data_IF_702844850517
#
_entry.id   IF_702844850517
#
_cell.length_a   1.000
_cell.length_b   1.000
_cell.length_c   1.000
_cell.angle_alpha   90.00
_cell.angle_beta   90.00
_cell.angle_gamma   90.00
#
_symmetry.space_group_name_H-M   'P 1'
#
loop_
_entity.id
_entity.type
_entity.pdbx_description
1 polymer ?
#
# COMPACT_ATOMS: atom_id res chain seq x y z
N UNK A 1 0.10 -18.73 -6.30
CA UNK A 1 -0.36 -18.47 -5.62
C UNK A 1 -2.43 -18.81 -6.16
N UNK A 2 -2.90 -19.56 -4.66
CA UNK A 2 -4.15 -19.27 -4.91
C UNK A 2 -5.15 -18.54 -5.45
N UNK A 3 -4.66 -16.98 -4.66
CA UNK A 3 -5.56 -15.65 -5.38
C UNK A 3 -5.23 -15.86 -7.06
N UNK A 4 -4.39 -15.63 -7.78
CA UNK A 4 -3.73 -15.83 -9.14
C UNK A 4 -4.64 -16.45 -9.61
N UNK A 5 -4.49 -18.09 -9.27
CA UNK A 5 -4.87 -19.44 -9.99
C UNK A 5 -6.68 -19.15 -10.10
N UNK A 6 -7.35 -18.88 -8.64
CA UNK A 6 -8.33 -18.10 -9.12
C UNK A 6 -9.07 -17.41 -10.03
N UNK A 7 -8.10 -15.94 -9.73
CA UNK A 7 -8.05 -14.99 -11.01
C UNK A 7 -8.57 -15.58 -12.45
N UNK A 8 -7.48 -16.44 -12.62
CA UNK A 8 -7.14 -16.89 -14.06
C UNK A 8 -8.32 -18.38 -14.37
N UNK A 9 -8.64 -18.89 -12.98
CA UNK A 9 -9.96 -20.21 -13.47
C UNK A 9 -11.51 -19.17 -13.76
N UNK A 10 -11.77 -18.33 -12.68
CA UNK A 10 -12.77 -17.59 -12.57
C UNK A 10 -13.18 -16.21 -12.88
N UNK A 11 -11.98 -15.82 -13.79
CA UNK A 11 -12.03 -14.31 -14.31
C UNK A 11 -11.56 -13.18 -12.61
N UNK A 12 -11.68 -11.92 -13.31
CA UNK A 12 -11.33 -10.89 -12.32
C UNK A 12 -12.16 -10.91 -11.53
N UNK A 13 -11.86 -10.30 -9.94
CA UNK A 13 -12.92 -9.88 -8.70
C UNK A 13 -13.81 -8.48 -9.70
N UNK A 14 -14.97 -8.83 -9.03
CA UNK A 14 -15.31 -7.57 -9.29
C UNK A 14 -15.39 -6.38 -8.09
N UNK A 15 -15.38 -6.96 -7.22
CA UNK A 15 -15.48 -5.81 -5.93
C UNK A 15 -14.64 -6.58 -4.79
N UNK A 16 -14.65 -6.31 -3.74
CA UNK A 16 -13.84 -6.55 -2.22
C UNK A 16 -15.00 -7.26 -2.12
N UNK A 17 -16.23 -7.93 -2.09
CA UNK A 17 -17.09 -8.78 -1.77
C UNK A 17 -16.77 -10.14 -2.23
N UNK A 18 -16.99 -9.95 -4.07
CA UNK A 18 -16.37 -11.04 -4.76
C UNK A 18 -14.93 -11.60 -4.32
N UNK A 19 -14.00 -10.71 -4.33
CA UNK A 19 -12.70 -11.22 -3.63
C UNK A 19 -13.01 -12.03 -2.06
N UNK A 20 -13.57 -11.43 -1.31
CA UNK A 20 -13.73 -12.46 -0.11
C UNK A 20 -14.84 -12.93 -0.26
N UNK A 21 -15.47 -14.06 -0.86
CA UNK A 21 -16.25 -14.80 -1.05
C UNK A 21 -15.20 -15.81 -1.88
N UNK A 22 -14.50 -15.79 -2.60
CA UNK A 22 -13.80 -16.59 -3.47
C UNK A 22 -12.28 -16.65 -3.01
N UNK A 23 -12.25 -15.88 -2.21
CA UNK A 23 -10.85 -16.42 -1.38
C UNK A 23 -10.94 -16.81 -0.29
N UNK A 24 -10.41 -18.06 0.41
CA UNK A 24 -10.53 -18.23 1.50
C UNK A 24 -9.74 -18.29 2.79
N UNK A 25 -10.14 -18.46 3.90
CA UNK A 25 -9.59 -17.76 4.98
C UNK A 25 -8.58 -17.87 5.27
N UNK A 26 -7.81 -19.05 4.67
CA UNK A 26 -6.78 -20.03 5.15
C UNK A 26 -5.82 -19.32 4.19
N UNK A 27 -6.22 -18.45 3.05
CA UNK A 27 -5.49 -17.78 2.18
C UNK A 27 -4.83 -16.45 3.11
N UNK A 28 -6.21 -15.73 3.19
CA UNK A 28 -5.92 -14.54 3.30
C UNK A 28 -6.97 -14.32 4.88
N UNK A 29 -5.84 -13.84 5.88
CA UNK A 29 -6.51 -13.32 6.93
C UNK A 29 -6.66 -11.68 7.19
N UNK A 30 -6.91 -11.39 8.36
CA UNK A 30 -6.93 -9.56 8.50
C UNK A 30 -5.70 -8.80 8.18
N UNK A 31 -4.54 -9.18 8.77
CA UNK A 31 -3.32 -8.39 8.28
C UNK A 31 -2.65 -8.52 6.90
N UNK A 32 -2.95 -9.79 5.92
CA UNK A 32 -2.99 -9.58 4.88
C UNK A 32 -3.61 -8.75 3.77
N UNK A 33 -4.97 -9.20 4.45
CA UNK A 33 -6.05 -7.90 3.70
C UNK A 33 -5.44 -6.31 4.25
N UNK A 34 -5.13 -6.31 5.27
CA UNK A 34 -4.20 -4.80 5.23
C UNK A 34 -2.98 -4.32 4.29
N UNK A 35 -2.43 -5.45 4.61
CA UNK A 35 -1.10 -4.98 3.51
C UNK A 35 -1.53 -5.16 1.78
N UNK A 36 -2.42 -5.66 1.54
CA UNK A 36 -3.16 -5.85 0.10
C UNK A 36 -3.33 -4.60 -0.27
N UNK A 37 -4.75 -3.95 0.81
CA UNK A 37 -5.23 -2.50 0.61
C UNK A 37 -3.94 -1.50 0.33
N UNK A 38 -3.29 -1.28 1.23
CA UNK A 38 -2.23 -0.53 1.41
C UNK A 38 -1.29 -0.27 0.21
N UNK A 39 -0.82 -1.63 -0.32
CA UNK A 39 0.03 -1.48 -1.35
C UNK A 39 -1.40 -1.31 -2.76
N UNK A 40 -2.20 -1.20 -2.89
CA UNK A 40 -3.16 -0.63 -3.95
C UNK A 40 -3.39 -1.93 -4.62
N UNK A 41 -3.20 -3.21 -4.02
CA UNK A 41 -3.86 -4.40 -4.93
C UNK A 41 -5.16 -4.39 -5.36
N UNK A 42 -6.09 -3.37 -4.72
CA UNK A 42 -7.63 -3.63 -5.16
C UNK A 42 -8.20 -2.04 -6.01
N UNK A 43 -7.33 -1.29 -6.15
CA UNK A 43 -7.41 0.14 -6.72
C UNK A 43 -8.40 0.16 -7.78
N UNK A 44 -8.14 -1.06 -8.74
CA UNK A 44 -8.56 -1.40 -10.16
C UNK A 44 -10.56 -1.82 -9.88
N UNK A 45 -10.71 -1.58 -8.44
CA UNK A 45 -12.03 -2.03 -8.22
C UNK A 45 -12.42 -1.43 -6.69
N UNK A 46 -11.65 -0.34 -6.19
CA UNK A 46 -12.18 0.78 -5.28
C UNK A 46 -11.11 1.36 -4.99
N UNK A 47 -10.80 2.25 -5.75
CA UNK A 47 -9.80 3.40 -5.63
C UNK A 47 -9.33 3.83 -4.36
N UNK A 48 -10.15 4.37 -3.26
CA UNK A 48 -10.49 4.41 -2.06
C UNK A 48 -9.77 3.45 -0.50
N UNK A 49 -8.59 3.66 -0.56
CA UNK A 49 -8.25 2.84 0.16
C UNK A 49 -8.22 2.64 1.46
N UNK A 50 -8.45 3.74 1.64
CA UNK A 50 -8.85 4.47 3.28
C UNK A 50 -9.97 3.63 3.50
N UNK A 51 -11.16 3.87 2.66
CA UNK A 51 -12.79 3.19 2.98
C UNK A 51 -12.42 1.32 3.04
N UNK A 52 -10.95 1.00 2.17
CA UNK A 52 -11.10 -0.12 2.33
C UNK A 52 -10.94 -1.16 3.05
N UNK A 53 -9.73 -0.36 4.21
CA UNK A 53 -8.84 -0.53 5.26
C UNK A 53 -9.71 -0.38 6.46
N UNK A 54 -10.44 0.79 6.72
CA UNK A 54 -11.13 0.91 7.64
C UNK A 54 -12.36 -0.41 7.92
N UNK A 55 -12.91 -0.87 6.44
CA UNK A 55 -13.14 -2.16 7.05
C UNK A 55 -13.31 -3.30 6.96
N UNK A 56 -12.37 -3.36 7.08
CA UNK A 56 -11.05 -4.75 7.01
C UNK A 56 -11.68 -5.92 7.79
N UNK A 57 -11.74 -4.93 9.08
CA UNK A 57 -12.12 -5.89 9.99
C UNK A 57 -13.60 -6.48 10.02
N UNK A 58 -14.83 -5.59 9.91
CA UNK A 58 -16.23 -6.22 8.56
C UNK A 58 -15.83 -7.13 7.73
N UNK A 59 -15.05 -7.08 6.93
CA UNK A 59 -14.78 -8.09 5.57
C UNK A 59 -14.59 -9.39 5.84
N UNK A 60 -13.56 -9.40 6.87
CA UNK A 60 -13.38 -10.54 7.68
C UNK A 60 -14.14 -11.53 8.29
N UNK A 61 -15.71 -10.85 9.78
CA UNK A 61 -16.03 -10.89 10.18
C UNK A 61 -17.38 -11.77 9.46
N UNK A 62 -17.63 -10.82 8.14
CA UNK A 62 -19.00 -11.43 7.74
C UNK A 62 -18.47 -11.84 6.11
N UNK A 63 -17.28 -12.16 5.74
CA UNK A 63 -16.91 -12.96 4.55
C UNK A 63 -15.76 -13.75 5.13
N UNK A 64 -15.82 -13.77 6.15
CA UNK A 64 -14.30 -14.55 6.95
C UNK A 64 -15.07 -16.17 7.85
N UNK A 65 -15.92 -16.29 7.79
CA UNK A 65 -16.89 -17.55 8.36
C UNK A 65 -16.39 -18.39 7.54
N UNK A 66 -16.21 -19.84 8.02
CA UNK A 66 -16.57 -21.28 7.69
C UNK A 66 -18.10 -21.46 7.49
N UNK A 67 -18.48 -21.26 5.86
CA UNK A 67 -19.76 -21.50 5.72
C UNK A 67 -20.02 -23.36 6.28
N UNK A 68 -21.06 -23.16 7.63
CA UNK A 68 -21.72 -24.02 8.13
C UNK A 68 -22.64 -24.43 7.28
N UNK A 69 -22.45 -25.34 6.58
CA UNK A 69 -23.49 -26.11 5.25
C UNK A 69 -24.68 -26.58 5.73
N UNK A 70 -25.00 -26.45 7.18
CA UNK A 70 -26.17 -26.42 7.90
C UNK A 70 -26.97 -25.51 8.49
N UNK A 71 -26.25 -23.68 7.93
CA UNK A 71 -27.64 -23.01 7.99
C UNK A 71 -27.95 -22.45 6.54
N UNK A 72 -27.68 -23.25 5.67
CA UNK A 72 -27.80 -22.98 4.17
C UNK A 72 -29.32 -23.18 3.76
N UNK A 73 -30.14 -23.47 4.66
CA UNK A 73 -31.89 -23.44 4.50
C UNK A 73 -33.13 -22.25 4.78
N UNK A 74 -32.39 -20.93 4.67
CA UNK A 74 -33.45 -20.06 5.48
C UNK A 74 -33.12 -19.01 4.57
N UNK A 75 -31.87 -19.08 3.63
CA UNK A 75 -31.44 -17.74 2.83
C UNK A 75 -30.98 -17.73 1.37
N UNK A 76 -32.16 -18.23 0.73
CA UNK A 76 -31.33 -18.58 -0.78
C UNK A 76 -31.52 -17.31 -1.71
N UNK A 77 -31.51 -16.20 -0.94
CA UNK A 77 -30.99 -14.88 -1.95
C UNK A 77 -29.37 -14.54 -1.19
N UNK A 78 -28.64 -14.56 -1.24
CA UNK A 78 -27.42 -14.21 -1.03
C UNK A 78 -27.30 -12.53 -1.31
N UNK A 79 -28.25 -11.64 -1.22
CA UNK A 79 -28.43 -10.21 -1.55
C UNK A 79 -28.07 -9.84 -0.38
N UNK A 80 -26.48 -9.07 -0.29
CA UNK A 80 -25.94 -8.39 0.62
C UNK A 80 -27.30 -7.57 1.63
N UNK A 81 -27.61 -7.58 2.96
CA UNK A 81 -28.59 -7.13 3.15
C UNK A 81 -28.73 -5.48 3.30
N UNK A 82 -29.62 -4.94 2.87
CA UNK A 82 -29.21 -3.38 3.30
C UNK A 82 -28.99 -2.81 4.24
N UNK A 83 -29.08 -2.88 5.10
CA UNK A 83 -27.67 -2.86 5.87
C UNK A 83 -26.55 -3.10 6.33
N UNK A 84 -26.29 -3.91 5.42
CA UNK A 84 -24.96 -4.44 4.97
C UNK A 84 -23.96 -3.19 3.79
N UNK A 85 -25.05 -2.78 2.39
CA UNK A 85 -24.56 -1.78 1.91
C UNK A 85 -24.14 -0.73 2.52
N UNK A 86 -25.27 -0.28 3.51
CA UNK A 86 -25.18 1.01 3.63
C UNK A 86 -23.49 0.85 4.69
N UNK A 87 -23.25 0.19 5.27
CA UNK A 87 -21.51 0.00 5.95
C UNK A 87 -20.55 0.59 5.39
N UNK A 88 -20.68 0.04 3.99
CA UNK A 88 -19.93 0.12 2.96
C UNK A 88 -19.84 1.65 2.07
N UNK A 89 -20.74 2.19 2.60
CA UNK A 89 -21.24 3.83 2.35
C UNK A 89 -20.79 4.67 2.89
N UNK A 90 -20.42 4.66 4.02
CA UNK A 90 -19.88 6.09 4.74
C UNK A 90 -18.65 6.20 4.08
N UNK A 91 -18.93 7.29 3.97
CA UNK A 91 -17.84 8.63 3.20
C UNK A 91 -16.56 8.34 4.00
N UNK A 92 -15.89 7.22 3.71
CA UNK A 92 -14.24 7.63 4.37
C UNK A 92 -13.79 8.65 3.29
N UNK A 93 -12.67 9.62 3.68
CA UNK A 93 -11.95 10.76 2.93
C UNK A 93 -10.95 9.80 2.66
N UNK A 94 -10.51 9.87 1.25
CA UNK A 94 -9.71 9.09 0.99
C UNK A 94 -8.25 9.41 1.39
N UNK A 95 -6.72 8.61 1.41
CA UNK A 95 -5.96 9.40 1.98
C UNK A 95 -5.49 10.19 1.09
N UNK A 96 -4.27 10.85 2.09
CA UNK A 96 -3.53 11.76 0.90
C UNK A 96 -2.08 10.85 0.32
N UNK A 97 -2.04 11.80 -0.69
CA UNK A 97 -1.17 10.84 -1.73
C UNK A 97 0.17 10.80 -0.20
N UNK A 98 0.71 11.28 0.38
CA UNK A 98 2.05 11.15 1.23
C UNK A 98 1.51 10.26 2.42
N UNK A 99 0.49 9.61 2.95
CA UNK A 99 -0.29 8.68 3.21
C UNK A 99 -0.13 7.24 2.38
N UNK A 100 -0.50 7.18 1.24
CA UNK A 100 -0.52 6.17 0.05
C UNK A 100 1.10 5.97 0.16
N UNK A 101 2.21 6.68 -0.42
CA UNK A 101 3.67 6.53 -0.67
C UNK A 101 3.99 5.87 0.42
N UNK A 102 3.21 6.56 1.25
CA UNK A 102 4.57 5.57 2.80
C UNK A 102 3.88 4.24 3.42
N UNK A 103 2.38 4.27 3.54
CA UNK A 103 1.98 2.63 3.14
C UNK A 103 2.79 1.69 1.84
N UNK A 104 2.83 2.28 0.83
CA UNK A 104 3.42 1.63 -0.24
C UNK A 104 4.74 1.24 -0.03
N UNK A 105 5.30 2.05 0.82
CA UNK A 105 6.77 2.13 0.74
C UNK A 105 6.76 0.62 2.19
N UNK A 106 6.25 1.25 3.23
CA UNK A 106 6.25 -0.04 4.58
C UNK A 106 5.91 -1.34 4.05
N UNK A 107 5.20 -1.63 3.08
CA UNK A 107 4.39 -2.61 2.90
C UNK A 107 5.05 -3.17 1.26
N UNK A 108 5.86 -3.02 0.28
CA UNK A 108 5.93 -3.20 -0.77
C UNK A 108 7.78 -2.70 -0.36
N UNK A 109 8.28 -2.09 0.13
CA UNK A 109 9.84 -1.28 0.07
C UNK A 109 10.15 -0.40 -0.83
N UNK A 110 8.61 -0.15 -1.78
CA UNK A 110 9.21 1.31 -2.58
C UNK A 110 8.11 1.89 -2.82
N UNK A 111 8.18 2.95 -3.71
CA UNK A 111 6.84 3.99 -4.30
C UNK A 111 6.64 3.34 -5.77
N UNK A 112 5.58 2.75 -5.07
CA UNK A 112 4.43 2.20 -6.44
C UNK A 112 3.96 3.29 -7.66
N UNK A 113 2.60 3.75 -6.96
CA UNK A 113 1.63 4.60 -7.71
C UNK A 113 2.14 5.91 -8.10
N UNK A 114 3.58 6.35 -7.48
CA UNK A 114 3.79 8.24 -7.81
C UNK A 114 4.97 7.77 -7.12
N UNK A 115 5.95 9.28 -7.35
CA UNK A 115 7.37 9.24 -6.79
C UNK A 115 7.23 11.14 -5.67
N UNK A 116 7.58 10.58 -4.36
CA UNK A 116 7.25 12.16 -3.48
C UNK A 116 7.71 13.10 -4.32
N UNK A 117 9.00 12.90 -4.94
CA UNK A 117 9.34 14.03 -5.73
C UNK A 117 9.31 14.66 -7.20
N UNK A 118 8.10 13.68 -7.62
CA UNK A 118 7.41 14.26 -9.07
C UNK A 118 6.66 15.64 -8.49
N UNK A 119 6.63 15.89 -7.53
CA UNK A 119 5.51 17.11 -7.53
C UNK A 119 6.45 18.71 -7.07
N UNK A 120 7.87 18.36 -6.95
CA UNK A 120 8.77 19.32 -7.06
C UNK A 120 9.10 19.89 -8.15
N UNK A 121 9.40 21.24 -8.11
CA UNK A 121 9.96 22.11 -9.50
C UNK A 121 10.60 21.07 -10.08
N UNK A 122 10.87 21.04 -11.47
CA UNK A 122 11.89 20.24 -12.11
C UNK A 122 13.61 20.86 -11.57
N UNK A 123 13.62 22.39 -11.58
CA UNK A 123 14.70 23.17 -11.69
C UNK A 123 15.51 22.67 -10.06
N UNK A 124 14.86 21.52 -9.22
CA UNK A 124 15.66 21.43 -8.20
C UNK A 124 16.73 19.61 -8.56
N UNK A 125 15.80 19.22 -9.62
CA UNK A 125 16.75 18.16 -10.52
C UNK A 125 17.44 18.65 -11.50
N UNK A 126 17.68 19.54 -11.63
CA UNK A 126 18.85 20.05 -13.10
C UNK A 126 20.53 20.53 -12.09
N UNK A 127 20.25 19.14 -11.85
CA UNK A 127 21.55 18.47 -11.20
C UNK A 127 22.64 18.40 -11.89
N UNK A 128 23.90 18.51 -12.16
CA UNK A 128 24.96 18.16 -13.20
C UNK A 128 25.12 16.51 -13.29
N UNK A 129 25.01 16.28 -14.68
CA UNK A 129 24.91 15.13 -15.45
C UNK A 129 25.82 13.99 -14.66
N UNK A 130 25.54 14.00 -13.41
CA UNK A 130 26.23 12.94 -12.53
C UNK A 130 25.06 11.08 -12.67
N UNK A 131 25.31 10.72 -14.03
CA UNK A 131 24.43 9.56 -13.69
C UNK A 131 24.54 8.47 -12.81
N UNK A 132 25.58 8.79 -11.48
CA UNK A 132 25.91 7.52 -10.36
C UNK A 132 26.63 8.34 -9.33
N UNK A 133 26.48 8.15 -7.94
CA UNK A 133 27.19 8.38 -7.19
C UNK A 133 29.11 7.72 -7.17
N UNK A 134 28.86 6.61 -7.89
CA UNK A 134 30.15 5.78 -8.14
C UNK A 134 30.90 6.84 -9.37
N UNK A 135 30.45 7.42 -10.63
CA UNK A 135 31.08 8.56 -11.36
C UNK A 135 31.26 9.78 -10.22
N UNK A 136 30.99 10.22 -9.50
CA UNK A 136 31.62 11.06 -8.71
C UNK A 136 32.59 10.39 -7.74
N UNK A 137 32.63 9.59 -7.01
CA UNK A 137 33.68 9.08 -6.62
C UNK A 137 34.85 8.88 -7.61
N UNK A 138 34.73 7.88 -8.66
CA UNK A 138 35.79 7.35 -9.58
C UNK A 138 36.31 8.81 -10.44
N UNK A 139 35.93 9.89 -10.20
CA UNK A 139 36.21 11.00 -10.98
C UNK A 139 36.26 12.34 -9.99
N UNK A 140 37.82 12.35 -9.77
CA UNK A 140 38.75 13.51 -8.83
C UNK A 140 38.33 14.93 -9.26
N UNK A 141 37.81 15.15 -10.04
CA UNK A 141 37.65 16.76 -10.62
C UNK A 141 36.05 17.61 -9.95
N UNK A 142 35.41 16.64 -9.04
CA UNK A 142 34.24 17.35 -8.43
C UNK A 142 35.04 17.25 -7.31
N UNK A 143 34.81 18.48 -6.36
CA UNK A 143 35.03 18.91 -4.99
C UNK A 143 33.37 18.78 -4.41
N UNK A 144 32.48 18.57 -5.13
CA UNK A 144 30.85 18.70 -3.78
C UNK A 144 30.11 18.21 -4.78
N UNK A 145 29.46 17.66 -4.89
CA UNK A 145 27.75 16.93 -5.51
C UNK A 145 27.09 17.24 -4.42
N UNK A 146 25.42 18.20 -5.74
CA UNK A 146 24.20 18.58 -4.94
C UNK A 146 23.46 17.13 -5.29
N UNK A 147 22.50 16.30 -4.45
CA UNK A 147 21.93 15.43 -4.60
C UNK A 147 20.72 15.94 -3.85
N UNK A 148 19.56 14.91 -4.56
CA UNK A 148 17.94 14.94 -4.17
C UNK A 148 17.47 14.07 -4.04
N UNK A 149 16.81 14.01 -2.60
CA UNK A 149 16.30 12.12 -2.54
C UNK A 149 15.29 12.70 -1.12
N UNK A 150 14.15 11.42 -1.75
CA UNK A 150 13.23 11.73 -0.29
C UNK A 150 13.89 10.63 0.76
N UNK A 151 14.16 11.62 1.97
CA UNK A 151 14.68 11.06 3.41
C UNK A 151 13.85 9.51 3.87
N UNK A 152 14.18 8.76 3.59
CA UNK A 152 13.53 7.26 4.22
C UNK A 152 13.93 6.98 5.54
N UNK A 153 15.03 7.59 6.19
CA UNK A 153 15.61 6.96 7.79
C UNK A 153 16.74 8.54 8.30
N UNK A 154 16.34 8.85 9.24
CA UNK A 154 17.12 9.84 10.42
C UNK A 154 17.50 8.78 11.31
N UNK A 155 19.06 8.79 11.36
CA UNK A 155 19.69 8.39 12.85
C UNK A 155 20.41 9.37 13.64
N UNK A 156 19.69 10.10 14.53
CA UNK A 156 20.60 11.26 14.80
C UNK A 156 21.40 10.26 16.09
N UNK A 157 22.88 10.61 16.38
CA UNK A 157 23.53 9.92 17.24
C UNK A 157 24.62 11.28 17.49
N UNK A 158 25.28 11.12 18.76
CA UNK A 158 26.57 12.28 19.56
C UNK A 158 27.91 11.88 19.71
N UNK A 159 29.03 12.45 19.39
CA UNK A 159 30.19 12.21 19.34
C UNK A 159 30.55 12.40 20.48
N UNK A 160 31.83 11.83 21.09
CA UNK A 160 32.65 12.02 22.15
C UNK A 160 32.39 13.03 22.82
N UNK A 161 33.05 14.43 22.09
CA UNK A 161 32.68 15.69 22.31
C UNK A 161 31.23 16.35 22.46
N UNK A 162 29.85 15.42 22.73
CA UNK A 162 28.98 15.84 22.53
C UNK A 162 28.20 16.36 21.00
N UNK A 163 28.88 16.63 20.17
CA UNK A 163 28.23 17.53 18.90
C UNK A 163 27.58 16.07 18.04
N UNK A 164 26.55 16.21 18.21
CA UNK A 164 25.39 15.69 17.94
C UNK A 164 25.37 15.67 15.84
N UNK A 165 25.32 14.57 15.36
CA UNK A 165 25.44 14.52 13.65
C UNK A 165 24.26 13.34 13.42
N UNK A 166 24.32 13.23 12.34
CA UNK A 166 22.93 12.05 11.95
C UNK A 166 23.37 11.14 10.58
N UNK A 167 23.27 10.11 10.51
CA UNK A 167 23.23 9.43 9.47
C UNK A 167 21.48 9.50 8.67
N UNK A 168 21.42 10.09 7.50
CA UNK A 168 20.33 10.34 6.45
C UNK A 168 20.40 9.35 5.22
N UNK A 169 20.01 8.13 5.20
CA UNK A 169 19.24 7.26 4.10
C UNK A 169 17.95 8.01 3.27
N UNK A 170 18.35 8.18 1.75
CA UNK A 170 17.45 8.96 1.07
C UNK A 170 17.14 7.31 0.05
#
# INVERSE_FOLDING_TARGET
>A
SSMVEERNKNGKFKNIIDFMNRISKEVINKRQLEKLIQAGAFDSIETNRSKLFNNVTKFVELYGGEKNHNQDMLFEDNEISFDDKNLFYQNYKNWKNSEILSNELDVIGFYFSDHPLYHYPKKFFELENINSFKDYTDNKNYNSMKVCGAILDIKERSNKDGKKYAFITV
#
